data_IF_479801967027
#
_entry.id   IF_479801967027
#
_cell.length_a   1.000
_cell.length_b   1.000
_cell.length_c   1.000
_cell.angle_alpha   90.00
_cell.angle_beta   90.00
_cell.angle_gamma   90.00
#
_symmetry.space_group_name_H-M   'P 1'
#
loop_
_entity.id
_entity.type
_entity.pdbx_description
1 polymer ?
#
# COMPACT_ATOMS: atom_id res chain seq x y z
N UNK A 1 3.99 -13.41 18.13
CA UNK A 1 4.35 -12.90 16.71
C UNK A 1 3.26 -11.48 17.14
N UNK A 2 3.49 -10.50 16.03
CA UNK A 2 3.32 -9.18 16.19
C UNK A 2 2.17 -8.98 15.40
N UNK A 3 1.17 -7.77 15.97
CA UNK A 3 0.02 -7.74 15.02
C UNK A 3 0.57 -6.69 14.18
N UNK A 4 -0.27 -6.97 12.76
CA UNK A 4 0.28 -5.62 11.68
C UNK A 4 -1.17 -4.21 11.82
N UNK A 5 -0.55 -3.22 12.33
CA UNK A 5 -1.55 -2.24 12.02
C UNK A 5 -2.29 -1.51 10.82
N UNK A 6 -3.17 -1.22 10.96
CA UNK A 6 -3.60 -0.19 9.69
C UNK A 6 -2.66 0.85 9.95
N UNK A 7 -2.56 1.59 9.17
CA UNK A 7 -1.92 3.05 8.78
C UNK A 7 -2.99 3.78 8.87
N UNK A 8 -2.62 5.12 9.55
CA UNK A 8 -3.75 6.10 9.15
C UNK A 8 -3.76 7.24 7.60
N UNK A 9 -4.33 7.91 7.45
CA UNK A 9 -4.32 8.42 5.81
C UNK A 9 -2.99 8.86 5.62
N UNK A 10 -2.83 9.64 6.37
CA UNK A 10 -1.33 10.49 6.19
C UNK A 10 -0.08 9.37 6.05
N UNK A 11 -0.28 8.30 6.99
CA UNK A 11 0.80 7.10 6.94
C UNK A 11 0.76 6.73 5.67
N UNK A 12 -0.54 6.49 5.18
CA UNK A 12 -0.16 5.73 4.03
C UNK A 12 0.14 6.56 2.86
N UNK A 13 -0.07 7.64 2.74
CA UNK A 13 0.53 8.37 1.88
C UNK A 13 2.08 8.91 1.94
N UNK A 14 2.53 8.48 2.89
CA UNK A 14 4.26 8.13 3.52
C UNK A 14 4.64 7.11 2.31
N UNK A 15 4.11 5.65 2.79
CA UNK A 15 3.83 4.39 2.66
C UNK A 15 3.79 4.20 1.26
N UNK A 16 2.91 4.90 0.21
CA UNK A 16 2.58 4.41 -1.34
C UNK A 16 3.73 5.32 -1.81
N UNK A 17 4.54 6.47 -1.30
CA UNK A 17 5.11 7.19 -2.27
C UNK A 17 6.46 6.27 -2.12
N UNK A 18 6.64 5.93 -1.22
CA UNK A 18 8.09 5.11 -0.58
C UNK A 18 7.99 4.16 -1.63
N UNK A 19 6.94 3.43 -1.81
CA UNK A 19 7.04 1.92 -2.66
C UNK A 19 6.75 2.42 -3.89
N UNK A 20 6.31 3.25 -4.42
CA UNK A 20 6.43 3.73 -5.65
C UNK A 20 8.25 4.37 -6.35
N UNK A 21 8.83 4.96 -5.34
CA UNK A 21 10.41 5.18 -5.69
C UNK A 21 11.20 4.50 -6.32
N UNK A 22 11.88 4.90 -8.04
CA UNK A 22 12.18 3.73 -8.15
C UNK A 22 13.09 2.26 -7.38
N UNK A 23 13.68 2.64 -6.23
CA UNK A 23 14.29 2.14 -5.53
C UNK A 23 13.33 1.44 -4.37
N UNK A 24 12.15 1.73 -4.11
CA UNK A 24 11.10 1.55 -3.40
C UNK A 24 11.92 2.06 -1.95
N UNK A 25 13.21 2.44 -1.82
CA UNK A 25 13.39 3.43 -0.70
C UNK A 25 14.35 4.42 -1.46
N UNK A 26 14.15 5.62 -0.25
CA UNK A 26 14.41 7.06 -0.21
C UNK A 26 14.97 7.83 0.68
N UNK A 27 15.20 8.74 0.60
CA UNK A 27 15.44 10.10 1.64
C UNK A 27 14.17 10.88 1.95
N UNK A 28 14.37 11.63 3.06
CA UNK A 28 12.97 12.22 3.66
C UNK A 28 12.77 13.22 2.42
N UNK A 29 13.99 13.83 1.42
CA UNK A 29 13.75 14.66 0.44
C UNK A 29 13.26 14.09 -0.98
N UNK A 30 13.73 12.84 -0.53
CA UNK A 30 12.99 12.43 -2.16
C UNK A 30 11.60 12.25 -1.96
N UNK A 31 11.42 11.47 -0.68
CA UNK A 31 9.57 11.32 -0.08
C UNK A 31 8.77 12.49 -0.40
N UNK A 32 9.38 13.83 -0.15
CA UNK A 32 8.45 14.83 -0.28
C UNK A 32 8.28 15.87 -1.62
N UNK A 33 9.80 15.36 -2.35
CA UNK A 33 9.49 16.08 -3.69
C UNK A 33 8.39 14.90 -4.51
N UNK A 34 7.69 14.00 -3.61
CA UNK A 34 6.64 13.29 -4.69
C UNK A 34 5.31 13.48 -4.52
N UNK A 35 4.98 14.41 -3.31
CA UNK A 35 4.23 14.81 -2.67
C UNK A 35 3.52 15.98 -3.60
N UNK A 36 2.19 15.95 -3.97
CA UNK A 36 1.56 16.80 -4.96
C UNK A 36 0.86 17.87 -3.51
N UNK A 37 0.90 19.30 -4.41
CA UNK A 37 0.74 20.27 -3.56
C UNK A 37 -0.53 20.18 -3.01
N UNK A 38 -0.93 20.65 -1.62
CA UNK A 38 -0.12 20.93 -1.34
C UNK A 38 1.28 20.49 -0.38
N UNK A 39 2.30 20.44 -0.15
CA UNK A 39 3.16 19.39 0.13
C UNK A 39 3.12 19.53 1.57
N UNK A 40 3.46 18.95 2.65
CA UNK A 40 3.67 18.73 4.09
C UNK A 40 4.84 19.29 4.19
N UNK A 41 5.12 20.15 4.94
CA UNK A 41 6.02 20.65 5.82
C UNK A 41 6.98 19.57 6.40
N UNK A 42 8.58 19.88 5.77
CA UNK A 42 10.02 18.87 5.67
C UNK A 42 9.35 18.05 7.65
N UNK A 43 9.77 18.87 8.52
CA UNK A 43 9.58 18.61 9.66
C UNK A 43 8.25 17.94 10.22
N UNK A 44 7.02 17.67 9.24
CA UNK A 44 5.97 17.49 9.37
C UNK A 44 6.50 15.82 8.57
N UNK A 45 6.75 15.30 7.63
CA UNK A 45 7.29 14.49 7.04
C UNK A 45 7.99 13.59 7.67
N UNK A 46 9.40 14.72 8.51
CA UNK A 46 9.74 13.74 9.22
C UNK A 46 8.81 12.89 10.81
N UNK A 47 8.12 13.59 11.03
CA UNK A 47 7.68 12.84 12.20
C UNK A 47 6.75 11.60 11.54
N UNK A 48 6.36 11.73 10.52
CA UNK A 48 5.53 10.96 10.16
C UNK A 48 6.10 9.02 10.21
N UNK A 49 7.24 9.84 9.28
CA UNK A 49 7.99 8.48 9.35
C UNK A 49 9.24 8.46 10.51
N UNK A 50 9.18 8.92 11.39
CA UNK A 50 9.39 8.34 12.54
C UNK A 50 8.31 7.61 13.11
N UNK A 51 7.00 7.73 13.33
CA UNK A 51 5.73 7.16 13.54
C UNK A 51 6.24 5.93 12.82
N UNK A 52 6.07 6.07 11.65
CA UNK A 52 5.84 4.69 10.63
C UNK A 52 7.29 3.74 11.00
N UNK A 53 8.24 4.69 12.10
CA UNK A 53 9.51 3.78 12.01
C UNK A 53 9.57 3.14 13.72
N UNK A 54 8.30 3.61 14.31
CA UNK A 54 7.96 3.30 15.71
C UNK A 54 7.21 2.06 15.36
N UNK A 55 6.30 2.61 14.58
CA UNK A 55 5.06 1.03 14.03
C UNK A 55 5.74 -0.10 13.63
N UNK A 56 7.17 0.21 13.16
CA UNK A 56 7.36 -1.37 12.56
C UNK A 56 7.70 -1.57 11.25
N UNK A 57 6.90 -0.11 9.81
CA UNK A 57 6.24 -0.31 8.96
C UNK A 57 8.05 0.32 8.15
N UNK A 58 8.78 1.27 8.39
CA UNK A 58 9.82 1.29 7.53
C UNK A 58 10.97 1.22 9.03
N UNK A 59 12.05 1.29 8.28
CA UNK A 59 13.62 0.92 8.77
C UNK A 59 14.72 1.98 7.94
N UNK A 60 15.29 2.80 8.51
CA UNK A 60 16.70 3.70 8.54
C UNK A 60 17.45 3.16 8.53
N UNK A 61 18.32 3.58 7.81
CA UNK A 61 20.15 3.60 7.44
C UNK A 61 20.77 5.01 7.55
N UNK A 62 21.25 5.06 8.27
CA UNK A 62 21.83 6.51 8.06
C UNK A 62 23.09 6.41 7.09
N UNK A 63 23.20 7.56 6.01
CA UNK A 63 23.84 7.59 5.00
C UNK A 63 23.89 8.83 4.80
N UNK A 64 25.44 9.56 5.33
CA UNK A 64 26.01 10.54 5.46
C UNK A 64 25.37 11.24 6.59
N UNK A 65 24.81 12.39 6.52
CA UNK A 65 24.20 13.03 7.32
C UNK A 65 22.54 13.05 7.19
N UNK A 66 21.99 11.81 6.52
CA UNK A 66 20.83 11.87 6.18
C UNK A 66 20.16 10.25 6.52
N UNK A 67 19.17 10.77 6.44
CA UNK A 67 18.36 8.88 7.12
C UNK A 67 17.88 8.66 5.46
N UNK A 68 18.16 7.42 5.20
CA UNK A 68 17.56 6.83 4.00
C UNK A 68 16.53 5.51 4.91
N UNK A 69 15.14 5.85 3.64
CA UNK A 69 14.41 4.40 4.55
C UNK A 69 13.47 3.55 3.73
N UNK A 70 13.92 2.32 4.12
CA UNK A 70 13.07 1.26 3.22
C UNK A 70 11.75 0.74 3.68
N UNK A 71 10.52 0.40 3.39
CA UNK A 71 9.75 0.01 4.34
C UNK A 71 9.93 -2.01 4.25
N UNK A 72 9.14 -2.04 5.56
CA UNK A 72 9.97 -3.25 6.04
C UNK A 72 8.20 -4.47 5.24
N UNK A 73 7.31 -3.98 4.89
CA UNK A 73 6.75 -4.69 4.22
C UNK A 73 6.28 -3.93 3.14
N UNK A 74 5.66 -5.45 2.04
CA UNK A 74 5.66 -4.56 0.65
C UNK A 74 4.00 -3.76 0.37
N UNK A 75 4.16 -3.56 -1.04
CA UNK A 75 2.77 -2.91 -0.61
C UNK A 75 1.79 -4.00 -0.57
N UNK A 76 2.10 -4.94 -1.61
CA UNK A 76 0.89 -6.37 -1.51
C UNK A 76 0.53 -6.77 -0.47
N UNK A 77 2.15 -7.22 0.79
CA UNK A 77 1.52 -7.53 1.68
C UNK A 77 0.98 -6.68 2.76
N UNK A 78 0.79 -5.30 2.75
CA UNK A 78 0.07 -4.12 3.37
C UNK A 78 -1.44 -4.62 3.02
N UNK A 79 -1.80 -4.77 1.26
CA UNK A 79 -2.94 -4.74 0.99
C UNK A 79 -3.14 -5.67 1.24
N UNK A 80 -2.96 -7.15 1.41
CA UNK A 80 -3.62 -8.13 2.28
C UNK A 80 -3.76 -7.80 3.55
N UNK A 81 -3.30 -7.57 4.13
CA UNK A 81 -3.61 -6.91 5.61
C UNK A 81 -4.59 -5.93 5.46
N UNK A 82 -4.86 -4.98 5.10
CA UNK A 82 -5.86 -4.45 5.04
C UNK A 82 -7.22 -4.92 4.28
N UNK A 83 -7.19 -5.76 2.90
CA UNK A 83 -8.10 -6.33 2.55
C UNK A 83 -8.37 -7.62 3.00
N UNK A 84 -7.91 -8.41 3.68
CA UNK A 84 -8.55 -9.57 4.47
C UNK A 84 -9.92 -9.55 5.28
N UNK A 85 -9.45 -8.30 6.23
CA UNK A 85 -10.51 -8.27 6.89
C UNK A 85 -11.62 -7.52 6.96
N UNK A 86 -11.48 -6.83 5.34
CA UNK A 86 -12.61 -6.32 4.35
C UNK A 86 -13.69 -7.53 3.92
N UNK A 87 -12.85 -8.29 3.67
CA UNK A 87 -13.64 -9.47 2.96
C UNK A 87 -14.55 -10.08 4.05
N UNK A 88 -13.77 -10.32 5.47
CA UNK A 88 -14.58 -11.43 6.05
C UNK A 88 -15.51 -10.48 7.12
N UNK A 89 -15.24 -9.02 7.35
CA UNK A 89 -16.72 -8.59 7.40
C UNK A 89 -17.81 -8.10 6.96
N UNK A 90 -17.77 -8.01 5.52
CA UNK A 90 -18.42 -7.41 4.81
C UNK A 90 -18.88 -8.67 3.70
N UNK A 91 -18.02 -9.11 3.71
CA UNK A 91 -18.45 -10.73 2.62
C UNK A 91 -18.53 -11.37 3.15
N UNK A 92 -18.68 -12.06 4.14
CA UNK A 92 -18.50 -12.97 4.96
C UNK A 92 -17.33 -14.01 4.99
N UNK A 93 -16.67 -13.68 4.24
CA UNK A 93 -15.24 -14.54 4.09
C UNK A 93 -15.20 -14.80 2.48
N UNK A 94 -16.24 -14.47 1.63
CA UNK A 94 -16.99 -14.78 0.28
C UNK A 94 -15.76 -13.96 -0.25
N UNK A 95 -14.96 -14.73 -1.37
CA UNK A 95 -14.29 -14.04 -2.45
C UNK A 95 -15.59 -13.94 -3.75
N UNK A 96 -16.36 -14.84 -3.51
CA UNK A 96 -17.45 -14.65 -4.73
C UNK A 96 -18.35 -13.18 -4.25
N UNK A 97 -18.69 -13.03 -3.41
CA UNK A 97 -19.36 -11.84 -2.73
C UNK A 97 -19.42 -10.74 -2.93
N UNK A 98 -17.30 -10.94 -2.56
CA UNK A 98 -16.63 -9.54 -2.59
C UNK A 98 -16.39 -9.22 -4.25
N UNK A 99 -16.67 -9.90 -5.04
CA UNK A 99 -16.30 -9.85 -6.48
C UNK A 99 -17.59 -9.50 -7.08
N UNK A 100 -18.80 -10.19 -6.40
CA UNK A 100 -20.17 -9.84 -7.42
C UNK A 100 -20.41 -8.24 -6.68
N UNK A 101 -19.65 -8.01 -5.45
CA UNK A 101 -20.11 -6.54 -5.38
C UNK A 101 -19.09 -5.68 -5.90
N UNK A 102 -17.94 -5.73 -6.53
CA UNK A 102 -17.42 -4.67 -7.14
C UNK A 102 -17.91 -5.24 -8.63
N UNK A 103 -18.01 -6.33 -9.22
CA UNK A 103 -19.13 -6.11 -10.80
C UNK A 103 -19.74 -5.82 -10.93
N UNK A 104 -20.80 -5.77 -9.96
CA UNK A 104 -22.18 -4.93 -10.52
C UNK A 104 -22.07 -3.50 -10.46
N UNK A 105 -20.88 -2.80 -10.02
CA UNK A 105 -20.84 -1.65 -9.77
C UNK A 105 -20.06 -1.05 -11.52
N UNK A 106 -19.35 -2.20 -12.28
CA UNK A 106 -18.44 -1.86 -12.89
C UNK A 106 -19.81 -2.40 -14.73
N UNK A 107 -19.74 -1.58 -15.65
CA UNK A 107 -19.81 -2.01 -16.90
C UNK A 107 -19.56 -1.98 -17.70
N UNK A 108 -18.57 -4.17 -17.92
CA UNK A 108 -17.68 -4.51 -18.63
C UNK A 108 -18.13 -5.06 -19.86
N UNK A 109 -16.72 -4.29 -20.97
CA UNK A 109 -17.08 -4.88 -22.17
C UNK A 109 -16.99 -6.36 -22.12
N UNK A 110 -17.41 -7.09 -23.56
CA UNK A 110 -17.24 -8.63 -23.31
C UNK A 110 -15.69 -8.96 -23.43
N UNK A 111 -14.80 -7.83 -23.81
CA UNK A 111 -13.21 -7.95 -24.08
C UNK A 111 -12.96 -8.17 -22.25
N UNK A 112 -13.25 -6.76 -22.08
CA UNK A 112 -12.91 -7.05 -20.70
C UNK A 112 -13.25 -7.66 -19.77
N UNK A 113 -14.41 -9.00 -20.00
CA UNK A 113 -14.98 -9.82 -19.23
C UNK A 113 -14.27 -11.22 -19.39
N UNK A 114 -13.27 -11.11 -20.87
CA UNK A 114 -12.72 -12.39 -21.20
C UNK A 114 -11.42 -12.19 -20.54
N UNK A 115 -11.05 -10.88 -20.24
CA UNK A 115 -9.34 -10.38 -20.07
C UNK A 115 -9.59 -10.76 -18.60
N UNK A 116 -10.88 -10.74 -17.65
CA UNK A 116 -10.82 -11.07 -16.36
C UNK A 116 -10.51 -12.82 -16.32
N UNK A 117 -11.54 -13.36 -16.90
CA UNK A 117 -11.66 -14.79 -16.85
C UNK A 117 -10.23 -15.15 -17.09
N UNK A 118 -9.42 -14.86 -17.99
CA UNK A 118 -8.05 -15.34 -18.56
C UNK A 118 -7.28 -14.64 -17.28
N UNK A 119 -7.32 -14.04 -16.64
CA UNK A 119 -6.39 -13.84 -15.30
C UNK A 119 -6.79 -14.54 -14.38
N UNK A 120 -8.03 -14.62 -14.53
CA UNK A 120 -8.10 -15.63 -13.02
C UNK A 120 -7.58 -17.34 -12.92
N UNK A 121 -7.27 -17.71 -14.85
CA UNK A 121 -6.47 -18.93 -14.72
C UNK A 121 -5.37 -18.85 -14.98
N UNK A 122 -4.29 -17.78 -15.34
CA UNK A 122 -3.03 -17.31 -14.86
C UNK A 122 -2.71 -17.15 -13.34
N UNK A 123 -3.39 -16.74 -12.87
CA UNK A 123 -3.23 -16.31 -11.01
C UNK A 123 -3.19 -17.33 -10.92
N UNK A 124 -4.56 -18.62 -10.95
CA UNK A 124 -5.07 -19.75 -10.33
C UNK A 124 -3.57 -20.91 -10.88
N UNK A 125 -2.60 -20.88 -11.68
CA UNK A 125 -1.60 -21.34 -12.69
C UNK A 125 -1.74 -22.44 -13.32
N UNK A 126 -3.25 -22.33 -14.18
CA UNK A 126 -4.27 -23.11 -15.03
C UNK A 126 -4.30 -22.57 -16.34
#
# INVERSE_FOLDING_TARGET
MREKKLLTHSEFQVMRILWNLPAQSGFTGEILARYEDPKPAYTTLATFLKILTNKGFVKFKKKGSKLFYTPTISQAEYADTFLSPVKDTFFHGSLQEMMRFFLRKENLSEGEVNDLIQLIHEVQGK
#
